data_IF_566971988485
#
_entry.id   IF_566971988485
#
_cell.length_a   1.000
_cell.length_b   1.000
_cell.length_c   1.000
_cell.angle_alpha   90.00
_cell.angle_beta   90.00
_cell.angle_gamma   90.00
#
_symmetry.space_group_name_H-M   'P 1'
#
loop_
_entity.id
_entity.type
_entity.pdbx_description
1 polymer ?
#
# COMPACT_ATOMS: atom_id res chain seq x y z
N UNK A 1 21.13 7.80 -3.50
CA UNK A 1 19.83 8.40 -2.75
C UNK A 1 18.36 8.10 -2.88
N UNK A 2 17.64 8.30 -1.58
CA UNK A 2 16.41 7.76 -1.90
C UNK A 2 15.45 8.30 -3.23
N UNK A 3 14.56 7.44 -3.49
CA UNK A 3 13.88 7.84 -4.77
C UNK A 3 12.31 7.03 -5.02
N UNK A 4 11.53 8.29 -4.72
CA UNK A 4 11.80 9.46 -4.85
C UNK A 4 12.68 9.91 -3.57
N UNK A 5 12.99 11.62 -3.30
CA UNK A 5 13.48 11.96 -2.30
C UNK A 5 12.55 11.85 -0.62
N UNK A 6 12.48 11.69 0.06
CA UNK A 6 12.13 11.81 1.59
C UNK A 6 12.04 13.00 2.26
N UNK A 7 13.35 13.56 1.78
CA UNK A 7 13.83 15.11 2.51
C UNK A 7 14.63 15.67 1.92
N UNK A 8 14.76 17.34 2.14
CA UNK A 8 15.77 18.26 1.24
C UNK A 8 17.04 17.97 1.48
N UNK A 9 17.84 17.36 1.16
CA UNK A 9 18.76 17.12 1.59
C UNK A 9 19.68 19.10 1.06
N UNK A 10 20.37 19.38 2.32
CA UNK A 10 21.05 20.34 1.90
C UNK A 10 22.78 20.59 1.87
N UNK A 11 23.64 19.96 0.84
CA UNK A 11 24.79 19.83 1.13
C UNK A 11 25.72 21.52 0.79
N UNK A 12 26.51 22.46 1.78
CA UNK A 12 27.11 23.34 1.52
C UNK A 12 28.25 23.49 0.05
N UNK A 13 27.08 24.26 -0.49
CA UNK A 13 27.84 24.29 -2.60
C UNK A 13 27.62 25.94 -2.54
N UNK A 14 28.01 26.34 -3.57
CA UNK A 14 28.21 27.47 -3.84
C UNK A 14 27.33 27.44 -5.22
N UNK A 15 26.35 27.84 -5.00
CA UNK A 15 25.01 27.58 -6.11
C UNK A 15 25.02 29.07 -7.37
N UNK A 16 26.08 30.03 -6.97
CA UNK A 16 26.19 31.05 -7.67
C UNK A 16 27.67 30.75 -8.96
N UNK A 17 28.39 30.17 -8.81
CA UNK A 17 28.83 29.64 -9.23
C UNK A 17 28.47 28.84 -10.65
N UNK A 18 29.14 29.21 -11.74
CA UNK A 18 29.27 28.55 -13.06
C UNK A 18 29.43 26.63 -12.59
N UNK A 19 28.25 25.89 -13.58
CA UNK A 19 28.58 24.34 -13.35
C UNK A 19 29.63 24.43 -14.10
N UNK A 20 30.28 24.58 -14.72
CA UNK A 20 31.42 24.25 -15.48
C UNK A 20 32.73 24.69 -14.26
N UNK A 21 32.53 25.71 -13.86
CA UNK A 21 34.00 26.06 -12.52
C UNK A 21 34.06 25.05 -11.62
N UNK A 22 32.84 24.35 -11.21
CA UNK A 22 32.49 23.42 -9.84
C UNK A 22 33.40 22.55 -10.25
N UNK A 23 34.47 21.97 -9.67
CA UNK A 23 34.51 20.77 -8.35
C UNK A 23 34.10 19.71 -9.27
N UNK A 24 33.98 17.78 -9.72
CA UNK A 24 33.16 17.05 -9.63
C UNK A 24 32.46 16.77 -8.82
N UNK A 25 32.98 17.00 -7.46
CA UNK A 25 32.66 16.43 -6.01
C UNK A 25 31.61 17.87 -5.55
N UNK A 26 32.19 19.17 -5.91
CA UNK A 26 31.21 20.18 -5.47
C UNK A 26 29.68 19.92 -6.55
N UNK A 27 30.07 19.63 -7.67
CA UNK A 27 28.82 19.21 -8.96
C UNK A 27 27.71 18.08 -8.26
N UNK A 28 28.73 17.45 -7.77
CA UNK A 28 27.45 15.81 -7.43
C UNK A 28 27.32 16.29 -6.55
N UNK A 29 27.07 17.22 -5.48
CA UNK A 29 26.54 17.76 -4.06
C UNK A 29 25.53 18.82 -5.06
N UNK A 30 25.90 19.68 -5.49
CA UNK A 30 24.64 20.80 -5.95
C UNK A 30 23.45 19.84 -7.05
N UNK A 31 24.11 18.55 -7.73
CA UNK A 31 22.94 17.48 -8.52
C UNK A 31 21.98 17.15 -7.01
N UNK A 32 22.35 16.77 -5.92
CA UNK A 32 21.92 16.26 -4.88
C UNK A 32 20.67 17.01 -4.63
N UNK A 33 21.58 18.47 -4.17
CA UNK A 33 20.40 19.51 -3.70
C UNK A 33 19.26 19.72 -4.68
N UNK A 34 19.20 19.73 -5.65
CA UNK A 34 18.90 19.99 -7.21
C UNK A 34 17.56 18.70 -7.37
N UNK A 35 18.25 17.52 -7.01
CA UNK A 35 17.68 16.91 -7.22
C UNK A 35 16.34 16.54 -6.02
N UNK A 36 16.97 16.49 -5.15
CA UNK A 36 16.20 16.70 -3.79
C UNK A 36 14.79 17.50 -3.36
N UNK A 37 15.30 18.83 -4.07
CA UNK A 37 14.45 19.78 -4.28
C UNK A 37 13.36 19.70 -5.10
N UNK A 38 13.02 18.38 -6.09
CA UNK A 38 12.05 18.16 -6.77
C UNK A 38 10.91 18.26 -6.34
N UNK A 39 9.35 18.77 -6.15
CA UNK A 39 8.07 18.56 -5.93
C UNK A 39 8.11 17.00 -6.42
N UNK A 40 7.78 16.29 -5.18
CA UNK A 40 6.89 14.93 -5.03
C UNK A 40 5.68 15.04 -4.87
N UNK A 41 5.06 14.10 -5.83
CA UNK A 41 3.26 13.44 -5.58
C UNK A 41 3.14 13.25 -4.24
N UNK A 42 2.06 13.33 -3.46
CA UNK A 42 1.88 12.36 -2.70
C UNK A 42 1.59 11.30 -2.61
N UNK A 43 1.00 11.02 -3.68
CA UNK A 43 1.10 9.60 -4.60
C UNK A 43 2.01 8.86 -4.94
N UNK A 44 3.03 9.84 -5.58
CA UNK A 44 4.75 8.92 -5.73
C UNK A 44 4.94 8.54 -4.43
N UNK A 45 4.66 9.37 -3.64
CA UNK A 45 5.57 9.17 -1.91
C UNK A 45 5.35 8.05 -1.05
N UNK A 46 3.85 7.61 -1.66
CA UNK A 46 3.38 6.64 -1.08
C UNK A 46 3.65 5.37 -1.78
N UNK A 47 3.21 5.54 -2.59
CA UNK A 47 3.85 4.25 -3.74
C UNK A 47 4.96 3.91 -4.01
N UNK A 48 5.93 4.66 -4.54
CA UNK A 48 7.30 4.27 -4.80
C UNK A 48 8.36 4.43 -3.58
N UNK A 49 9.00 3.33 -3.34
CA UNK A 49 10.29 3.44 -2.11
C UNK A 49 11.47 2.57 -2.99
N UNK A 50 12.72 3.66 -2.94
CA UNK A 50 13.73 2.79 -4.00
C UNK A 50 14.53 4.00 -4.02
N UNK A 51 16.01 3.68 -4.62
CA UNK A 51 17.16 4.06 -4.63
C UNK A 51 17.41 4.84 -5.41
N UNK A 52 18.02 5.85 -6.24
CA UNK A 52 18.43 6.57 -7.23
C UNK A 52 19.96 6.47 -7.24
N UNK A 53 20.30 5.35 -8.20
CA UNK A 53 21.87 5.35 -8.49
C UNK A 53 22.27 6.32 -9.79
N UNK A 54 23.44 7.31 -9.32
CA UNK A 54 23.63 7.91 -10.62
C UNK A 54 25.59 7.30 -10.66
N UNK A 55 25.70 7.19 -11.30
CA UNK A 55 27.25 6.76 -11.90
C UNK A 55 28.25 7.67 -11.95
N UNK A 56 29.88 8.11 -12.13
CA UNK A 56 30.09 8.85 -12.11
C UNK A 56 30.45 9.55 -13.15
N UNK A 57 30.53 8.27 -14.08
CA UNK A 57 30.39 8.90 -15.59
C UNK A 57 28.96 9.67 -16.11
N UNK A 58 27.59 9.98 -15.47
CA UNK A 58 26.29 10.23 -15.68
C UNK A 58 26.80 11.59 -14.58
N UNK A 59 27.50 12.02 -13.98
CA UNK A 59 27.74 13.71 -13.47
C UNK A 59 28.96 14.07 -14.32
N UNK A 60 29.64 13.25 -14.92
CA UNK A 60 30.74 14.12 -15.63
C UNK A 60 30.41 14.50 -17.06
N UNK A 61 29.15 13.52 -17.76
CA UNK A 61 28.32 13.57 -18.92
C UNK A 61 27.46 15.16 -18.28
N UNK A 62 26.36 15.05 -17.64
CA UNK A 62 25.82 15.89 -17.14
C UNK A 62 26.33 17.21 -16.70
N UNK A 63 27.70 17.23 -16.39
CA UNK A 63 28.49 18.42 -16.02
C UNK A 63 28.84 19.41 -17.13
N UNK A 64 29.33 18.34 -18.73
CA UNK A 64 29.61 18.51 -19.69
C UNK A 64 28.81 18.95 -20.26
N UNK A 65 27.21 18.41 -20.54
CA UNK A 65 26.20 18.78 -21.41
C UNK A 65 25.17 19.44 -20.73
N UNK A 66 24.98 20.42 -20.56
CA UNK A 66 23.48 21.30 -19.49
C UNK A 66 22.33 20.47 -20.36
N UNK A 67 22.14 20.00 -21.73
CA UNK A 67 20.86 19.18 -22.21
C UNK A 67 20.71 17.95 -21.53
N UNK A 68 21.91 17.45 -21.58
CA UNK A 68 21.97 16.11 -20.75
C UNK A 68 21.38 15.93 -19.48
N UNK A 69 21.55 17.03 -18.54
CA UNK A 69 21.36 17.30 -17.23
C UNK A 69 19.89 17.47 -17.04
N UNK A 70 19.13 18.23 -18.06
CA UNK A 70 18.00 19.13 -17.60
C UNK A 70 16.94 18.32 -18.45
N UNK A 71 17.81 16.84 -19.23
CA UNK A 71 16.55 15.94 -19.79
C UNK A 71 16.45 14.58 -18.77
N UNK A 72 17.87 14.36 -18.11
CA UNK A 72 17.84 13.93 -16.59
C UNK A 72 16.93 14.34 -15.64
N UNK A 73 17.01 15.33 -14.86
CA UNK A 73 15.75 16.50 -14.31
C UNK A 73 14.59 16.55 -14.71
N UNK A 74 14.18 16.17 -16.18
CA UNK A 74 12.79 16.25 -16.31
C UNK A 74 12.43 14.85 -16.18
N UNK A 75 13.13 14.03 -16.61
CA UNK A 75 12.77 12.20 -16.29
C UNK A 75 12.33 12.14 -14.87
N UNK A 76 13.36 12.47 -14.13
CA UNK A 76 13.04 12.14 -12.79
C UNK A 76 11.67 12.76 -12.05
N UNK A 77 11.66 14.38 -12.42
CA UNK A 77 10.56 15.34 -12.01
C UNK A 77 9.02 14.58 -12.27
N UNK A 78 9.02 13.66 -13.84
CA UNK A 78 7.96 13.28 -14.32
C UNK A 78 8.02 12.04 -13.63
N UNK A 79 8.68 11.25 -12.87
CA UNK A 79 9.05 9.75 -12.12
C UNK A 79 7.96 10.52 -10.84
N UNK A 80 8.45 11.36 -9.79
CA UNK A 80 8.56 11.70 -8.96
C UNK A 80 6.84 13.24 -8.98
N UNK A 81 6.40 13.21 -9.94
CA UNK A 81 4.94 13.81 -10.10
C UNK A 81 3.79 12.61 -10.73
N UNK A 82 4.44 11.28 -10.77
CA UNK A 82 3.31 10.28 -11.29
C UNK A 82 2.06 10.02 -10.10
N UNK A 83 1.08 10.23 -10.88
CA UNK A 83 -0.25 9.91 -9.83
C UNK A 83 -0.68 8.32 -10.11
N UNK A 84 -0.92 7.69 -8.79
CA UNK A 84 -1.04 6.15 -8.90
C UNK A 84 -2.71 6.14 -8.65
N UNK A 85 -3.56 5.45 -9.47
CA UNK A 85 -5.09 6.01 -8.93
C UNK A 85 -5.41 4.82 -8.00
N UNK A 86 -4.86 3.95 -7.47
CA UNK A 86 -5.00 3.35 -6.40
C UNK A 86 -3.33 3.37 -5.55
N UNK A 87 -3.52 3.02 -4.31
CA UNK A 87 -2.36 2.45 -3.68
C UNK A 87 -1.51 0.77 -3.62
N UNK A 88 -0.73 1.29 -4.99
CA UNK A 88 0.25 0.00 -5.07
C UNK A 88 1.59 0.03 -4.65
N UNK A 89 2.06 -0.42 -3.73
CA UNK A 89 3.53 0.19 -3.24
C UNK A 89 4.42 -0.93 -4.12
N UNK A 90 5.66 0.00 -4.22
CA UNK A 90 6.70 -1.11 -5.01
C UNK A 90 8.14 -0.67 -4.84
N UNK A 91 8.97 -1.22 -4.67
CA UNK A 91 10.40 -1.26 -4.79
C UNK A 91 11.42 -1.19 -5.57
N UNK A 92 12.21 -0.52 -5.58
CA UNK A 92 12.53 -0.39 -6.69
C UNK A 92 13.90 0.68 -6.63
N UNK A 93 14.74 0.57 -7.99
CA UNK A 93 16.03 1.54 -8.05
C UNK A 93 16.03 1.99 -9.51
N UNK A 94 16.56 3.14 -9.53
CA UNK A 94 16.82 3.71 -10.91
C UNK A 94 18.07 3.94 -10.88
N UNK A 95 18.89 3.29 -11.98
CA UNK A 95 20.36 3.71 -12.62
C UNK A 95 20.50 5.28 -13.75
N UNK A 96 21.26 5.99 -13.66
CA UNK A 96 21.47 6.69 -14.83
C UNK A 96 22.85 6.93 -14.70
N UNK A 97 23.22 6.30 -16.35
CA UNK A 97 24.64 6.45 -16.53
C UNK A 97 24.85 7.59 -17.33
N UNK A 98 26.41 7.55 -17.90
CA UNK A 98 26.75 8.18 -18.63
C UNK A 98 26.41 8.88 -20.29
N UNK A 99 25.08 7.47 -20.65
CA UNK A 99 24.00 8.17 -21.81
C UNK A 99 22.47 7.97 -21.27
N UNK A 100 21.88 7.99 -22.50
CA UNK A 100 20.61 7.09 -22.31
C UNK A 100 20.16 6.06 -22.38
N UNK A 101 21.04 5.45 -23.02
CA UNK A 101 20.94 4.06 -23.09
C UNK A 101 21.58 3.31 -22.01
N UNK A 102 22.39 3.69 -21.17
CA UNK A 102 22.89 3.44 -20.25
C UNK A 102 21.88 3.24 -18.69
N UNK A 103 20.58 3.88 -18.63
CA UNK A 103 19.66 4.49 -17.97
C UNK A 103 18.59 3.54 -18.19
N UNK A 104 18.62 2.83 -16.87
CA UNK A 104 17.72 2.14 -16.52
C UNK A 104 16.89 1.87 -15.26
N UNK A 105 15.82 1.28 -14.79
CA UNK A 105 15.41 1.18 -13.66
C UNK A 105 14.70 -0.20 -13.58
N UNK A 106 14.31 -0.80 -12.12
CA UNK A 106 13.61 -2.21 -12.25
C UNK A 106 12.67 -1.52 -10.89
N UNK A 107 11.49 -1.90 -10.58
CA UNK A 107 10.71 -1.97 -9.43
C UNK A 107 9.77 -3.33 -9.23
N UNK A 108 10.11 -4.24 -8.35
CA UNK A 108 9.09 -5.00 -7.59
C UNK A 108 7.88 -4.25 -6.73
N UNK A 109 6.97 -4.66 -7.36
CA UNK A 109 5.56 -5.01 -6.00
C UNK A 109 5.82 -5.31 -4.87
N UNK A 110 5.58 -4.19 -3.57
CA UNK A 110 6.04 -4.78 -2.36
C UNK A 110 4.89 -5.84 -2.46
N UNK A 111 5.15 -7.26 -1.41
CA UNK A 111 4.31 -7.90 -0.74
C UNK A 111 3.54 -7.37 -0.15
N UNK A 112 2.59 -6.96 -0.22
CA UNK A 112 1.72 -6.23 0.73
C UNK A 112 1.06 -7.56 1.73
N UNK A 113 1.51 -7.28 3.20
CA UNK A 113 0.75 -7.99 3.98
C UNK A 113 -0.68 -8.41 3.68
N UNK A 114 -1.38 -7.91 3.18
CA UNK A 114 -2.91 -7.28 2.20
C UNK A 114 -2.93 -8.43 1.18
N UNK A 115 -1.81 -8.55 0.30
CA UNK A 115 -2.38 -9.08 -0.61
C UNK A 115 -1.73 -11.26 -0.63
N UNK A 116 -1.18 -11.28 0.90
CA UNK A 116 -1.04 -12.42 1.17
C UNK A 116 -2.35 -13.19 2.35
N UNK A 117 -2.69 -11.97 2.17
CA UNK A 117 -4.28 -12.60 3.52
C UNK A 117 -5.38 -13.15 2.63
N UNK A 118 -5.55 -12.48 1.14
CA UNK A 118 -6.59 -13.08 0.28
C UNK A 118 -6.40 -14.90 0.76
N UNK A 119 -5.40 -15.62 1.34
CA UNK A 119 -5.35 -16.89 0.89
C UNK A 119 -5.95 -17.66 1.85
N UNK A 120 -6.17 -17.48 3.05
CA UNK A 120 -6.60 -18.58 4.31
C UNK A 120 -7.02 -18.07 5.77
N UNK A 121 -7.10 -16.75 5.54
CA UNK A 121 -7.99 -16.87 7.30
C UNK A 121 -9.17 -15.68 7.06
N UNK A 122 -10.54 -16.53 7.28
CA UNK A 122 -11.59 -15.00 7.14
C UNK A 122 -11.53 -13.71 8.10
N UNK A 123 -11.82 -12.84 6.89
CA UNK A 123 -11.75 -11.27 7.28
C UNK A 123 -12.50 -11.25 8.44
N UNK A 124 -12.04 -10.13 9.37
CA UNK A 124 -12.90 -9.51 10.45
C UNK A 124 -14.51 -9.77 9.98
N UNK A 125 -14.59 -9.25 8.91
CA UNK A 125 -16.05 -8.93 8.35
C UNK A 125 -16.90 -10.22 8.07
N UNK A 126 -16.17 -11.05 7.63
CA UNK A 126 -16.78 -12.35 7.54
C UNK A 126 -16.56 -12.98 9.05
N UNK A 127 -15.79 -12.87 9.86
CA UNK A 127 -15.88 -13.66 11.60
C UNK A 127 -16.79 -13.05 11.84
N UNK A 128 -17.51 -11.49 11.76
CA UNK A 128 -17.96 -10.90 12.35
C UNK A 128 -20.01 -11.70 12.04
N UNK A 129 -19.78 -11.58 10.44
CA UNK A 129 -21.06 -11.90 9.90
C UNK A 129 -21.35 -13.60 9.97
N UNK A 130 -20.60 -14.21 10.10
CA UNK A 130 -20.45 -15.65 10.33
C UNK A 130 -21.26 -15.86 12.27
N UNK A 131 -20.52 -14.48 13.24
CA UNK A 131 -21.20 -14.89 14.55
C UNK A 131 -22.31 -14.01 14.74
N UNK A 132 -22.81 -13.71 13.89
CA UNK A 132 -24.23 -12.81 13.96
C UNK A 132 -25.28 -13.91 13.30
N UNK A 133 -24.92 -14.94 12.38
CA UNK A 133 -25.94 -15.93 11.69
C UNK A 133 -25.84 -17.13 13.16
N UNK A 134 -24.73 -17.55 13.05
CA UNK A 134 -24.82 -18.34 14.17
C UNK A 134 -25.73 -17.77 15.92
N UNK A 135 -26.02 -16.52 16.15
CA UNK A 135 -26.70 -16.25 17.21
C UNK A 135 -27.80 -16.40 17.13
N UNK A 136 -28.32 -16.02 15.48
CA UNK A 136 -29.58 -15.63 14.82
C UNK A 136 -30.36 -17.09 15.23
N UNK A 137 -29.55 -17.93 14.67
CA UNK A 137 -29.94 -19.48 14.45
C UNK A 137 -30.11 -20.36 15.52
N UNK A 138 -28.92 -20.12 16.39
CA UNK A 138 -29.04 -20.35 18.25
C UNK A 138 -30.63 -19.73 18.68
N UNK A 139 -30.63 -18.55 18.27
CA UNK A 139 -31.83 -18.05 18.70
C UNK A 139 -33.17 -18.73 18.34
N UNK A 140 -33.05 -18.80 17.09
CA UNK A 140 -34.60 -19.55 16.40
C UNK A 140 -34.62 -21.11 16.61
N UNK A 141 -33.62 -21.54 17.05
CA UNK A 141 -33.21 -23.19 17.57
C UNK A 141 -33.92 -23.24 18.68
N UNK A 142 -33.42 -22.07 19.66
CA UNK A 142 -34.17 -22.13 21.56
C UNK A 142 -35.42 -21.93 21.22
N UNK A 143 -35.91 -21.11 20.33
CA UNK A 143 -37.49 -20.44 20.43
C UNK A 143 -38.53 -21.78 19.75
N UNK A 144 -37.88 -22.66 18.98
CA UNK A 144 -38.76 -23.50 18.27
C UNK A 144 -38.83 -24.73 19.44
N UNK A 145 -37.90 -25.14 19.83
CA UNK A 145 -37.58 -25.57 21.51
C UNK A 145 -38.71 -25.30 22.36
N UNK A 146 -38.68 -24.51 22.46
CA UNK A 146 -39.83 -23.71 23.40
C UNK A 146 -41.13 -23.71 23.18
N UNK A 147 -41.15 -23.60 21.70
CA UNK A 147 -42.61 -24.36 21.06
C UNK A 147 -43.02 -25.48 21.50
N UNK A 148 -41.88 -26.27 21.09
CA UNK A 148 -42.03 -27.77 21.05
C UNK A 148 -42.48 -28.85 22.32
N UNK A 149 -41.37 -27.70 23.48
CA UNK A 149 -41.93 -28.54 25.04
C UNK A 149 -43.57 -27.83 25.10
N UNK A 150 -44.10 -26.31 24.87
CA UNK A 150 -45.55 -26.32 25.15
C UNK A 150 -46.32 -27.08 24.56
N UNK A 151 -46.29 -27.21 23.42
CA UNK A 151 -46.82 -28.15 22.69
C UNK A 151 -47.27 -29.73 22.80
N UNK A 152 -45.64 -30.34 23.73
CA UNK A 152 -45.73 -31.31 24.17
C UNK A 152 -46.81 -31.66 25.62
N UNK A 153 -46.48 -30.79 26.03
CA UNK A 153 -47.01 -30.27 27.87
C UNK A 153 -48.51 -30.31 27.76
N UNK A 154 -48.84 -29.38 26.71
CA UNK A 154 -50.51 -29.13 26.53
C UNK A 154 -51.19 -30.68 25.89
N UNK A 155 -50.41 -31.41 24.70
CA UNK A 155 -50.79 -33.07 25.01
C UNK A 155 -50.76 -33.70 26.01
N UNK A 156 -50.01 -33.54 26.91
CA UNK A 156 -49.91 -34.33 28.23
C UNK A 156 -51.57 -33.72 28.78
N UNK A 157 -51.38 -32.40 29.46
CA UNK A 157 -52.70 -32.24 29.96
C UNK A 157 -53.92 -32.58 28.74
N UNK A 158 -54.01 -32.50 27.61
CA UNK A 158 -55.39 -32.95 27.31
C UNK A 158 -55.44 -34.50 27.68
N UNK A 159 -54.58 -34.88 27.40
CA UNK A 159 -54.36 -36.65 27.77
C UNK A 159 -54.94 -36.92 29.07
N UNK A 160 -54.47 -35.93 30.08
CA UNK A 160 -54.97 -36.11 31.40
C UNK A 160 -56.47 -36.33 31.75
N UNK A 161 -56.54 -34.68 31.28
CA UNK A 161 -57.64 -34.48 31.34
C UNK A 161 -58.94 -35.25 30.74
N UNK A 162 -59.23 -35.55 29.44
CA UNK A 162 -59.45 -36.93 28.51
C UNK A 162 -59.60 -37.90 29.79
N UNK A 163 -58.60 -38.76 30.11
CA UNK A 163 -58.54 -39.56 31.20
C UNK A 163 -59.82 -39.42 32.74
N UNK A 164 -59.77 -38.22 32.62
CA UNK A 164 -60.60 -37.64 34.17
C UNK A 164 -61.77 -38.10 33.50
N UNK A 165 -62.64 -37.59 32.33
CA UNK A 165 -63.98 -37.66 31.39
C UNK A 165 -64.53 -39.27 31.68
N UNK A 166 -63.49 -40.16 30.91
CA UNK A 166 -63.39 -41.75 31.16
C UNK A 166 -63.96 -42.32 32.37
N UNK A 167 -63.40 -41.81 33.98
CA UNK A 167 -63.52 -42.06 34.48
C UNK A 167 -64.75 -42.16 35.50
N UNK A 168 -65.44 -41.43 35.10
CA UNK A 168 -66.57 -40.78 35.85
C UNK A 168 -68.27 -41.18 34.78
N UNK A 169 -67.69 -42.11 34.37
CA UNK A 169 -69.53 -42.83 33.60
C UNK A 169 -69.20 -44.51 33.84
#
# INVERSE_FOLDING_TARGET
>A
MGFPPVSSTKYEVDESKDVSEMTLDEYKRYLCNKISDLPVSDSARLNTHGVLILKEEAFVSMQKDPAYEKKIMNMLRKGFQTQYPFYSPNIGYQVIGGSEKECYGEGVPMKSSSAGVYGREKSWWNRRHDNLQNNLDAGRRESLARRLERNRADRLQERASGRHIDQCL
#
